data_IF_084974963209
#
_entry.id   IF_084974963209
#
_cell.length_a   1.000
_cell.length_b   1.000
_cell.length_c   1.000
_cell.angle_alpha   90.00
_cell.angle_beta   90.00
_cell.angle_gamma   90.00
#
_symmetry.space_group_name_H-M   'P 1'
#
loop_
_entity.id
_entity.type
_entity.pdbx_description
1 polymer ?
#
# COMPACT_ATOMS: atom_id res chain seq x y z
N UNK A 1 -50.23 7.16 -9.08
CA UNK A 1 -49.71 6.70 -8.26
C UNK A 1 -47.90 6.90 -8.02
N UNK A 2 -47.16 7.90 -7.78
CA UNK A 2 -45.94 7.53 -7.94
C UNK A 2 -45.39 7.26 -6.47
N UNK A 3 -44.15 6.67 -6.51
CA UNK A 3 -43.16 6.20 -5.60
C UNK A 3 -42.61 7.33 -4.79
N UNK A 4 -42.57 7.41 -3.21
CA UNK A 4 -41.55 8.65 -3.11
C UNK A 4 -40.36 7.77 -2.03
N UNK A 5 -39.32 8.28 -1.98
CA UNK A 5 -38.62 7.96 -1.00
C UNK A 5 -38.53 8.02 0.39
N UNK A 6 -38.80 7.36 1.51
CA UNK A 6 -39.34 7.62 2.67
C UNK A 6 -37.76 7.66 3.74
N UNK A 7 -36.66 6.92 3.45
CA UNK A 7 -36.56 5.76 3.87
C UNK A 7 -35.45 6.24 3.50
N UNK A 8 -33.58 5.60 4.54
CA UNK A 8 -32.13 5.72 3.88
C UNK A 8 -32.21 4.25 3.57
N UNK A 9 -31.43 4.69 2.27
CA UNK A 9 -30.08 3.41 1.20
C UNK A 9 -29.62 3.18 2.01
N UNK A 10 -29.63 1.67 2.01
CA UNK A 10 -28.51 1.12 2.07
C UNK A 10 -27.56 -0.40 1.44
N UNK A 11 -26.27 -0.37 1.58
CA UNK A 11 -25.70 -1.14 0.47
C UNK A 11 -25.36 -2.46 1.60
N UNK A 12 -25.47 -3.65 1.82
CA UNK A 12 -25.45 -4.39 2.13
C UNK A 12 -24.71 -5.67 1.50
N UNK A 13 -23.41 -6.12 2.13
CA UNK A 13 -22.39 -7.01 2.29
C UNK A 13 -22.14 -8.19 2.84
N UNK A 14 -22.70 -9.15 2.91
CA UNK A 14 -22.67 -10.56 3.59
C UNK A 14 -21.43 -10.78 4.23
N UNK A 15 -20.95 -11.02 5.32
CA UNK A 15 -19.45 -11.26 5.83
C UNK A 15 -19.47 -13.00 5.94
N UNK A 16 -20.20 -13.43 7.10
CA UNK A 16 -20.26 -14.99 7.72
C UNK A 16 -21.44 -15.60 7.80
N UNK A 17 -21.77 -16.92 7.53
CA UNK A 17 -23.41 -17.51 8.59
C UNK A 17 -22.48 -18.27 9.25
N UNK A 18 -23.16 -17.70 10.60
CA UNK A 18 -22.90 -19.00 11.71
C UNK A 18 -24.22 -19.71 12.23
N UNK A 19 -24.02 -21.30 12.37
CA UNK A 19 -24.77 -22.11 12.17
C UNK A 19 -25.83 -22.20 13.59
N UNK A 20 -25.75 -21.12 15.15
CA UNK A 20 -25.88 -21.27 15.94
C UNK A 20 -26.57 -19.65 16.11
N UNK A 21 -27.03 -19.11 17.54
CA UNK A 21 -27.50 -17.60 17.97
C UNK A 21 -25.86 -17.25 18.57
N UNK A 22 -25.56 -16.16 17.36
CA UNK A 22 -24.67 -15.30 17.73
C UNK A 22 -22.84 -16.34 17.87
N UNK A 23 -23.26 -17.53 17.26
CA UNK A 23 -21.92 -18.38 17.46
C UNK A 23 -22.06 -19.45 17.06
N UNK A 24 -21.18 -20.83 17.19
CA UNK A 24 -21.01 -21.98 16.65
C UNK A 24 -20.17 -22.03 15.35
N UNK A 25 -20.05 -23.19 14.51
CA UNK A 25 -19.74 -23.36 13.38
C UNK A 25 -20.03 -22.34 12.53
N UNK A 26 -19.41 -21.90 11.30
CA UNK A 26 -19.25 -21.16 10.14
C UNK A 26 -19.47 -22.00 8.68
N UNK A 27 -20.75 -21.69 8.39
CA UNK A 27 -21.51 -22.48 7.38
C UNK A 27 -21.31 -21.75 6.32
N UNK A 28 -21.12 -20.71 6.29
CA UNK A 28 -20.84 -19.72 5.07
C UNK A 28 -19.72 -18.72 5.28
N UNK A 29 -18.43 -18.48 4.39
CA UNK A 29 -17.59 -17.27 4.43
C UNK A 29 -18.11 -16.94 2.61
N UNK A 30 -18.07 -15.36 3.12
CA UNK A 30 -18.15 -14.63 1.64
C UNK A 30 -16.61 -14.35 1.25
N UNK A 31 -16.16 -15.50 0.49
CA UNK A 31 -14.31 -15.55 -0.54
C UNK A 31 -13.98 -13.37 -1.33
N UNK A 32 -15.28 -13.01 -1.39
CA UNK A 32 -14.89 -11.64 -1.77
C UNK A 32 -14.99 -10.72 -1.07
N UNK A 33 -15.62 -10.74 0.14
CA UNK A 33 -15.34 -10.23 1.19
C UNK A 33 -14.37 -9.29 1.84
N UNK A 34 -13.90 -8.68 1.57
CA UNK A 34 -12.29 -7.96 2.04
C UNK A 34 -12.83 -7.14 2.86
N UNK A 35 -12.17 -7.20 4.61
CA UNK A 35 -12.60 -6.19 5.21
C UNK A 35 -11.87 -4.91 5.12
N UNK A 36 -12.26 -3.65 5.39
CA UNK A 36 -12.18 -2.24 5.27
C UNK A 36 -10.34 -2.50 6.03
N UNK A 37 -10.59 -3.28 7.31
CA UNK A 37 -9.41 -2.98 8.16
C UNK A 37 -8.04 -3.82 7.42
N UNK A 38 -8.24 -4.88 6.67
CA UNK A 38 -7.70 -5.49 5.66
C UNK A 38 -6.79 -4.75 4.54
N UNK A 39 -7.64 -4.04 3.76
CA UNK A 39 -7.43 -2.97 2.66
C UNK A 39 -6.45 -1.87 3.15
N UNK A 40 -6.76 -1.26 4.69
CA UNK A 40 -5.73 -0.67 5.21
C UNK A 40 -4.58 -0.90 5.58
N UNK A 41 -4.65 -1.89 6.31
CA UNK A 41 -3.14 -2.52 6.52
C UNK A 41 -2.27 -3.13 4.89
N UNK A 42 -3.27 -3.55 3.75
CA UNK A 42 -2.18 -3.54 3.04
C UNK A 42 -2.10 -2.24 2.12
N UNK A 43 -2.10 -1.22 2.51
CA UNK A 43 -1.76 0.20 2.36
C UNK A 43 -0.62 0.73 2.86
N UNK A 44 -0.95 0.63 3.94
CA UNK A 44 0.34 1.10 4.91
C UNK A 44 1.06 -0.41 4.59
N UNK A 45 1.36 -1.01 4.42
CA UNK A 45 2.40 -2.23 4.00
C UNK A 45 3.03 -1.31 2.95
N UNK A 46 2.37 -1.19 1.75
CA UNK A 46 2.96 -0.74 0.54
C UNK A 46 3.17 0.37 0.90
N UNK A 47 3.25 1.28 1.62
CA UNK A 47 3.59 2.96 1.60
C UNK A 47 5.01 2.46 2.64
N UNK A 48 5.25 1.43 3.69
CA UNK A 48 6.47 1.25 4.69
C UNK A 48 7.28 0.72 3.54
N UNK A 49 7.17 0.13 2.52
CA UNK A 49 8.41 0.01 1.70
C UNK A 49 8.86 1.35 1.05
N UNK A 50 9.02 2.49 0.64
CA UNK A 50 8.96 3.53 0.59
C UNK A 50 10.38 4.27 0.67
N UNK A 51 10.32 3.80 2.74
CA UNK A 51 11.64 3.99 2.97
C UNK A 51 12.94 3.66 2.79
N UNK A 52 12.67 2.46 2.60
CA UNK A 52 13.39 1.04 2.37
C UNK A 52 13.85 1.12 1.21
N UNK A 53 13.26 1.64 0.38
CA UNK A 53 13.57 1.96 -1.13
C UNK A 53 14.41 3.12 -1.13
N UNK A 54 14.22 4.17 -0.62
CA UNK A 54 14.89 6.13 -0.79
C UNK A 54 16.36 5.43 0.29
N UNK A 55 16.65 4.93 1.35
CA UNK A 55 17.41 4.57 2.16
C UNK A 55 18.59 3.68 0.70
N UNK A 56 18.25 2.41 0.23
CA UNK A 56 19.22 1.89 -0.91
C UNK A 56 19.17 2.16 -2.02
N UNK A 57 18.43 3.56 -2.70
CA UNK A 57 18.12 4.26 -3.48
C UNK A 57 20.26 5.68 -3.42
N UNK A 58 19.71 5.97 -1.94
CA UNK A 58 20.60 6.70 -1.52
C UNK A 58 22.27 5.97 -1.59
N UNK A 59 22.08 4.68 -0.98
CA UNK A 59 23.18 3.81 -0.90
C UNK A 59 23.81 3.87 -2.19
N UNK A 60 23.10 3.34 -3.13
CA UNK A 60 23.50 3.06 -4.94
C UNK A 60 24.33 4.54 -5.64
N UNK A 61 23.32 5.28 -5.29
CA UNK A 61 23.70 6.64 -6.03
C UNK A 61 25.37 7.01 -5.14
N UNK A 62 25.24 6.58 -3.69
CA UNK A 62 27.05 6.85 -3.06
C UNK A 62 28.16 5.78 -3.83
N UNK A 63 27.83 4.73 -3.83
CA UNK A 63 28.33 3.72 -4.53
C UNK A 63 28.76 4.16 -5.68
N UNK A 64 28.05 4.57 -6.99
CA UNK A 64 28.02 4.97 -8.08
C UNK A 64 29.15 6.31 -8.07
N UNK A 65 28.72 7.21 -7.38
CA UNK A 65 29.81 8.24 -6.96
C UNK A 65 31.21 7.86 -6.85
N UNK A 66 31.28 7.10 -5.96
CA UNK A 66 32.58 6.44 -5.34
C UNK A 66 33.31 5.76 -6.77
N UNK A 67 32.45 5.00 -7.31
CA UNK A 67 32.88 4.00 -8.39
C UNK A 67 33.10 4.74 -9.69
N UNK A 68 32.52 5.80 -10.33
CA UNK A 68 32.59 6.32 -11.59
C UNK A 68 33.54 8.02 -11.23
N UNK A 69 34.82 7.83 -10.44
CA UNK A 69 35.51 8.91 -9.84
C UNK A 69 36.06 9.62 -11.03
N UNK A 70 35.93 10.39 -11.92
CA UNK A 70 36.42 11.34 -13.04
C UNK A 70 38.03 11.65 -12.92
N UNK A 71 38.81 11.17 -13.32
CA UNK A 71 40.05 11.81 -13.59
C UNK A 71 40.65 13.35 -13.57
N UNK A 72 40.98 13.70 -12.84
CA UNK A 72 41.53 15.18 -12.40
C UNK A 72 41.75 15.68 -13.96
N UNK A 73 41.02 16.61 -14.64
CA UNK A 73 41.30 17.56 -15.77
C UNK A 73 42.93 18.02 -15.49
N UNK A 74 43.61 17.85 -16.54
CA UNK A 74 44.91 18.30 -16.76
C UNK A 74 45.02 19.31 -16.70
N UNK A 75 44.39 20.38 -17.91
CA UNK A 75 44.10 22.02 -18.00
C UNK A 75 43.43 22.88 -17.00
N UNK A 76 42.83 21.77 -15.75
CA UNK A 76 41.82 22.68 -14.86
C UNK A 76 42.97 23.89 -14.36
N UNK A 77 43.83 24.02 -13.99
CA UNK A 77 44.68 25.12 -13.62
C UNK A 77 45.38 26.24 -15.23
N UNK A 78 44.92 25.86 -16.02
CA UNK A 78 45.42 26.65 -16.98
C UNK A 78 44.72 28.11 -17.15
N UNK A 79 43.61 28.60 -16.42
CA UNK A 79 43.35 29.97 -16.75
C UNK A 79 43.09 30.96 -15.58
N UNK A 80 44.13 30.99 -14.40
CA UNK A 80 44.40 31.74 -13.15
C UNK A 80 45.45 32.41 -13.82
#
# INVERSE_FOLDING_TARGET
>A
MTLVEVGPRFCLNPIKIFGGSFGGPTLYENPYYVSPNQIRALEKRKKAGKYAKKVKAKGRRKMHEMENTLEPDEFAGLWK
#
